data_IF_337812542431
#
_entry.id   IF_337812542431
#
_cell.length_a   1.000
_cell.length_b   1.000
_cell.length_c   1.000
_cell.angle_alpha   90.00
_cell.angle_beta   90.00
_cell.angle_gamma   90.00
#
_symmetry.space_group_name_H-M   'P 1'
#
loop_
_entity.id
_entity.type
_entity.pdbx_description
1 polymer ?
#
# COMPACT_ATOMS: atom_id res chain seq x y z
N UNK A 1 -15.71 10.17 -17.49
CA UNK A 1 -14.71 8.86 -17.21
C UNK A 1 -13.78 8.93 -15.95
N UNK A 2 -13.96 7.39 -15.09
CA UNK A 2 -13.40 7.62 -14.34
C UNK A 2 -12.33 7.92 -13.85
N UNK A 3 -12.14 8.01 -12.72
CA UNK A 3 -10.57 8.09 -12.26
C UNK A 3 -10.33 7.48 -11.03
N UNK A 4 -8.95 6.67 -11.04
CA UNK A 4 -9.08 5.94 -9.67
C UNK A 4 -7.10 6.59 -9.47
N UNK A 5 -7.08 6.96 -8.02
CA UNK A 5 -5.80 7.03 -7.14
C UNK A 5 -5.59 6.07 -6.86
N UNK A 6 -4.31 5.04 -7.37
CA UNK A 6 -4.12 3.93 -6.71
C UNK A 6 -2.48 4.62 -5.65
N UNK A 7 -3.18 4.19 -4.13
CA UNK A 7 -1.74 3.70 -3.56
C UNK A 7 -1.29 3.06 -3.24
N UNK A 8 -0.14 2.66 -3.82
CA UNK A 8 0.60 1.43 -3.68
C UNK A 8 1.73 1.45 -1.95
N UNK A 9 0.87 0.11 -1.60
CA UNK A 9 1.66 -0.27 -0.84
C UNK A 9 2.18 0.69 0.40
N UNK A 10 1.65 2.05 0.73
CA UNK A 10 1.98 2.66 1.83
C UNK A 10 1.36 2.23 3.37
N UNK A 11 2.06 0.75 3.52
CA UNK A 11 2.06 -0.13 4.84
C UNK A 11 3.40 0.70 5.59
N UNK A 12 2.91 0.50 7.10
CA UNK A 12 4.08 0.50 8.06
C UNK A 12 5.18 0.28 7.56
N UNK A 13 5.08 -1.09 7.61
CA UNK A 13 6.54 -2.04 7.42
C UNK A 13 7.46 -0.74 6.17
N UNK A 14 7.24 -0.63 4.80
CA UNK A 14 7.63 0.30 3.83
C UNK A 14 7.85 1.68 4.45
N UNK A 15 7.19 1.81 5.35
CA UNK A 15 7.08 3.76 5.99
C UNK A 15 8.79 3.80 6.55
N UNK A 16 8.37 2.90 7.77
CA UNK A 16 8.60 3.19 9.09
C UNK A 16 9.47 2.33 9.89
N UNK A 17 8.84 0.66 9.04
CA UNK A 17 8.74 -0.63 10.14
C UNK A 17 9.94 -1.68 9.28
N UNK A 18 10.07 -2.42 8.93
CA UNK A 18 10.99 -4.04 9.24
C UNK A 18 12.10 -3.06 7.62
N UNK A 19 11.08 -2.64 6.30
CA UNK A 19 11.76 -2.05 5.44
C UNK A 19 11.43 -0.71 4.96
N UNK A 20 11.71 -0.05 6.03
CA UNK A 20 11.22 1.59 6.42
C UNK A 20 12.75 1.97 5.81
N UNK A 21 12.26 3.68 5.19
CA UNK A 21 13.40 4.42 4.44
C UNK A 21 13.00 5.72 5.02
N UNK A 22 14.55 6.79 5.09
CA UNK A 22 13.61 8.29 5.48
C UNK A 22 13.08 8.81 4.16
N UNK A 23 13.15 8.26 2.72
CA UNK A 23 12.88 8.98 2.20
C UNK A 23 11.21 8.24 2.03
N UNK A 24 10.94 6.96 2.22
CA UNK A 24 9.70 6.33 2.54
C UNK A 24 8.71 7.61 3.65
N UNK A 25 9.41 8.11 4.70
CA UNK A 25 8.87 8.80 5.59
C UNK A 25 8.57 10.10 5.16
N UNK A 26 9.81 10.35 4.39
CA UNK A 26 9.36 12.19 3.97
C UNK A 26 8.10 11.89 2.63
N UNK A 27 7.97 11.23 2.15
CA UNK A 27 6.50 11.35 1.22
C UNK A 27 5.38 11.33 1.02
N UNK A 28 5.25 10.67 2.62
CA UNK A 28 3.74 10.41 3.62
C UNK A 28 3.11 12.24 3.54
N UNK A 29 3.18 13.03 3.57
CA UNK A 29 2.61 14.22 3.66
C UNK A 29 2.50 14.85 2.77
N UNK A 30 2.98 14.04 1.61
CA UNK A 30 3.18 14.14 0.44
C UNK A 30 1.49 13.62 -0.53
N UNK A 31 1.60 12.15 -0.18
CA UNK A 31 0.64 11.24 -0.18
C UNK A 31 -1.03 11.99 0.48
N UNK A 32 -0.51 12.05 1.54
CA UNK A 32 -1.32 12.62 2.25
C UNK A 32 -2.52 13.97 1.90
N UNK A 33 -1.32 15.06 1.07
CA UNK A 33 -2.05 16.07 0.35
C UNK A 33 -2.48 15.35 -1.46
N UNK A 34 -2.24 14.46 -1.82
CA UNK A 34 -2.30 14.23 -3.18
C UNK A 34 -3.65 13.44 -2.79
N UNK A 35 -3.60 12.66 -1.58
CA UNK A 35 -5.08 11.71 -1.50
C UNK A 35 -6.60 13.33 -0.95
N UNK A 36 -5.95 13.97 -0.80
CA UNK A 36 -7.36 15.30 -0.06
C UNK A 36 -7.31 15.51 -0.77
N UNK A 37 -6.54 16.25 -2.08
CA UNK A 37 -7.00 16.64 -3.20
C UNK A 37 -7.85 15.90 -4.48
N UNK A 38 -7.40 14.66 -4.38
CA UNK A 38 -7.89 13.79 -5.64
C UNK A 38 -9.38 13.70 -5.30
N UNK A 39 -10.14 13.82 -7.03
CA UNK A 39 -11.30 13.72 -7.17
C UNK A 39 -12.01 12.74 -7.74
N UNK A 40 -12.29 11.99 -7.16
CA UNK A 40 -12.37 10.25 -7.45
C UNK A 40 -11.95 9.25 -6.76
N UNK A 41 -12.00 8.09 -6.87
CA UNK A 41 -12.33 6.86 -6.19
C UNK A 41 -10.69 6.96 -5.54
N UNK A 42 -10.67 6.05 -4.46
CA UNK A 42 -8.98 5.81 -3.85
C UNK A 42 -8.99 4.11 -3.79
N UNK A 43 -7.67 3.89 -4.00
CA UNK A 43 -7.89 2.11 -4.15
C UNK A 43 -6.04 2.30 -3.23
N UNK A 44 -6.26 1.73 -2.12
CA UNK A 44 -4.98 1.17 -1.11
C UNK A 44 -4.84 0.26 -1.96
N UNK A 45 -3.80 -0.37 -2.68
CA UNK A 45 -3.16 -1.78 -2.34
C UNK A 45 -2.19 -2.03 -1.30
N UNK A 46 -2.70 -2.83 -0.90
CA UNK A 46 -1.67 -3.62 0.36
C UNK A 46 -0.88 -5.10 -0.10
N UNK A 47 0.66 -4.78 -0.09
CA UNK A 47 1.52 -6.39 -0.35
C UNK A 47 1.02 -7.08 1.30
N UNK A 48 0.93 -8.39 1.29
CA UNK A 48 0.50 -9.17 1.98
C UNK A 48 0.87 -10.21 2.02
N UNK A 49 1.85 -10.63 3.06
CA UNK A 49 2.25 -11.79 3.40
C UNK A 49 2.04 -12.77 4.74
N UNK A 50 2.22 -14.04 5.34
CA UNK A 50 1.85 -14.85 5.95
C UNK A 50 3.05 -15.07 6.74
N UNK A 51 2.66 -16.36 7.92
CA UNK A 51 3.40 -16.13 8.89
C UNK A 51 4.29 -17.49 7.96
N UNK A 52 4.37 -17.79 7.10
CA UNK A 52 5.27 -18.83 6.46
C UNK A 52 6.46 -17.98 5.55
N UNK A 53 6.60 -16.74 5.52
CA UNK A 53 6.85 -16.01 4.35
C UNK A 53 8.64 -16.50 4.19
N UNK A 54 9.06 -16.75 4.73
CA UNK A 54 10.24 -17.05 5.34
C UNK A 54 10.40 -18.38 4.23
N UNK A 55 9.31 -19.38 4.08
CA UNK A 55 9.51 -20.29 3.39
C UNK A 55 9.14 -20.35 1.67
N UNK A 56 8.57 -18.92 1.70
CA UNK A 56 8.48 -19.10 0.23
C UNK A 56 9.34 -18.78 -1.03
N UNK A 57 9.28 -18.47 -2.06
CA UNK A 57 9.92 -18.27 -2.97
C UNK A 57 10.87 -16.77 -2.58
N UNK A 58 9.84 -15.73 -2.41
CA UNK A 58 10.19 -14.36 -2.33
C UNK A 58 10.92 -13.87 -0.80
N UNK A 59 10.50 -15.15 0.29
CA UNK A 59 11.50 -15.22 1.45
C UNK A 59 12.60 -15.16 1.50
N UNK A 60 12.75 -16.12 0.87
CA UNK A 60 14.51 -17.01 -0.01
C UNK A 60 15.18 -16.19 -0.28
N UNK A 61 14.55 -15.13 -1.21
CA UNK A 61 15.34 -13.50 -2.05
C UNK A 61 15.36 -12.08 -1.51
N UNK A 62 14.86 -12.39 0.30
CA UNK A 62 14.27 -10.99 0.92
C UNK A 62 13.91 -11.57 2.04
N UNK A 63 14.91 -12.04 2.72
CA UNK A 63 14.85 -12.53 4.62
C UNK A 63 14.00 -11.99 5.39
N UNK A 64 13.51 -11.11 5.45
CA UNK A 64 12.79 -10.17 6.05
C UNK A 64 11.25 -10.00 5.90
N UNK A 65 11.12 -10.85 7.56
CA UNK A 65 9.23 -10.68 7.36
C UNK A 65 8.86 -9.05 7.33
N UNK A 66 7.88 -9.29 6.62
CA UNK A 66 7.36 -7.65 6.47
C UNK A 66 6.24 -8.24 5.95
N UNK A 67 4.76 -7.15 6.20
CA UNK A 67 3.38 -7.04 5.40
C UNK A 67 2.76 -8.63 5.58
N UNK A 68 3.01 -8.73 7.22
CA UNK A 68 2.21 -10.16 7.51
C UNK A 68 1.21 -9.56 7.84
N UNK A 69 -0.21 -10.08 7.16
CA UNK A 69 -1.56 -10.31 7.13
C UNK A 69 -2.13 -10.20 8.88
N UNK A 70 -2.53 -9.24 9.21
CA UNK A 70 -3.03 -9.08 10.54
C UNK A 70 -1.90 -8.11 11.81
N UNK A 71 -0.64 -8.18 11.09
CA UNK A 71 0.32 -7.23 12.25
C UNK A 71 0.25 -5.56 11.74
N UNK A 72 0.56 -5.04 12.65
CA UNK A 72 0.32 -3.54 12.50
C UNK A 72 1.47 -2.90 11.39
N UNK A 73 2.63 -4.06 10.97
CA UNK A 73 3.40 -3.45 10.08
C UNK A 73 2.85 -3.66 8.67
N UNK A 74 1.45 -4.64 8.73
CA UNK A 74 1.12 -4.59 7.29
C UNK A 74 0.03 -3.85 6.83
N UNK A 75 -0.52 -2.82 7.88
CA UNK A 75 -1.57 -2.18 7.77
C UNK A 75 -1.16 -0.43 7.41
N UNK A 76 -2.22 -0.25 6.33
CA UNK A 76 -1.59 1.55 6.23
C UNK A 76 -1.54 2.47 7.20
N UNK A 77 -0.78 3.72 7.52
CA UNK A 77 -0.91 4.43 8.56
C UNK A 77 -2.19 5.19 9.05
N UNK A 78 -2.60 5.40 10.16
CA UNK A 78 -3.82 6.00 10.11
C UNK A 78 -4.34 7.51 9.19
N UNK A 79 -2.75 8.67 9.27
CA UNK A 79 -3.06 9.33 8.36
C UNK A 79 -3.16 9.41 7.34
N UNK A 80 -3.02 8.65 6.87
CA UNK A 80 -3.54 8.27 5.10
C UNK A 80 -4.84 7.93 4.95
N UNK A 81 -5.12 7.13 5.95
CA UNK A 81 -6.50 6.37 5.65
C UNK A 81 -7.37 7.57 5.99
N UNK A 82 -7.06 8.25 6.70
CA UNK A 82 -7.86 9.58 7.50
C UNK A 82 -8.11 10.29 6.07
N UNK A 83 -6.91 10.92 5.66
CA UNK A 83 -7.16 11.51 4.20
C UNK A 83 -7.83 11.29 3.04
N UNK A 84 -8.44 9.78 3.07
CA UNK A 84 -9.23 8.97 2.10
C UNK A 84 -10.73 9.78 2.31
N UNK A 85 -11.07 9.87 4.12
CA UNK A 85 -12.27 10.10 4.27
C UNK A 85 -13.35 11.19 3.65
N UNK A 86 -14.57 10.52 3.67
CA UNK A 86 -15.90 10.59 2.79
C UNK A 86 -15.34 10.24 1.23
N UNK A 87 -14.59 9.76 0.77
CA UNK A 87 -14.14 9.20 -0.71
C UNK A 87 -14.50 8.30 -0.69
N UNK A 88 -14.98 7.09 -1.99
CA UNK A 88 -14.58 6.30 -2.55
C UNK A 88 -13.92 5.32 -2.08
N UNK A 89 -13.30 4.49 -1.14
CA UNK A 89 -12.23 3.72 -0.90
C UNK A 89 -12.40 2.18 -1.16
N UNK A 90 -11.36 1.96 -1.65
CA UNK A 90 -11.10 -0.17 -1.85
C UNK A 90 -9.50 -0.18 -1.92
N UNK A 91 -9.96 -1.46 -0.94
CA UNK A 91 -8.31 -1.78 -1.11
C UNK A 91 -8.82 -3.58 -1.75
N UNK A 92 -7.23 -3.40 -1.99
CA UNK A 92 -6.92 -4.35 -2.93
C UNK A 92 -5.28 -5.15 -2.25
N UNK A 93 -5.73 -6.44 -1.60
CA UNK A 93 -4.53 -7.33 -1.00
C UNK A 93 -4.14 -7.61 -2.39
N UNK A 94 -2.60 -7.43 -2.70
CA UNK A 94 -1.88 -8.25 -3.03
C UNK A 94 -0.74 -9.73 -2.76
N UNK A 95 -1.04 -10.86 -3.00
CA UNK A 95 -0.61 -12.06 -2.26
C UNK A 95 0.37 -12.67 -2.93
N UNK A 96 0.35 -12.05 -4.91
CA UNK A 96 1.41 -12.69 -5.59
C UNK A 96 1.94 -11.25 -6.20
N UNK A 97 3.53 -11.73 -6.75
CA UNK A 97 3.94 -10.58 -7.13
C UNK A 97 2.94 -9.94 -8.51
N UNK A 98 2.66 -8.49 -8.58
CA UNK A 98 1.48 -7.92 -9.84
C UNK A 98 0.31 -8.74 -9.86
N UNK A 99 -0.56 -7.72 -10.52
CA UNK A 99 -2.20 -7.93 -10.48
C UNK A 99 -2.93 -7.52 -11.84
N UNK A 100 -3.17 -8.40 -12.83
CA UNK A 100 -3.62 -8.12 -14.13
C UNK A 100 -5.07 -7.37 -13.70
N UNK A 101 -5.46 -7.28 -12.76
CA UNK A 101 -6.65 -6.66 -12.62
C UNK A 101 -6.75 -5.40 -12.18
N UNK A 102 -5.36 -4.36 -11.88
CA UNK A 102 -5.15 -3.33 -11.62
C UNK A 102 -4.65 -2.41 -12.89
N UNK A 103 -4.48 -3.52 -14.33
CA UNK A 103 -3.91 -3.07 -15.30
C UNK A 103 -5.29 -2.79 -16.09
N UNK A 104 -6.45 -2.73 -15.66
CA UNK A 104 -7.73 -2.70 -16.43
C UNK A 104 -8.16 -1.36 -15.75
N UNK A 105 -7.59 -0.88 -15.44
CA UNK A 105 -8.24 0.38 -14.38
C UNK A 105 -7.45 1.81 -15.28
N UNK A 106 -8.21 2.59 -15.62
CA UNK A 106 -7.43 4.06 -15.69
C UNK A 106 -6.87 4.77 -14.57
N UNK A 107 -5.33 4.12 -14.31
CA UNK A 107 -4.46 4.75 -12.69
C UNK A 107 -3.68 5.98 -13.00
N UNK A 108 -3.74 6.68 -11.46
CA UNK A 108 -3.14 7.63 -11.60
C UNK A 108 -1.66 6.83 -9.76
N UNK A 109 -0.92 6.50 -10.31
CA UNK A 109 0.24 6.23 -9.04
C UNK A 109 0.85 6.83 -8.32
N UNK A 110 0.89 6.55 -7.10
CA UNK A 110 1.44 7.38 -6.25
C UNK A 110 2.56 6.25 -5.60
#
# INVERSE_FOLDING_TARGET
>A
MKKALVVVDMQRDFIDGALGTKEAEAIVPGVVAKIKGFDGEIIFTQDTHFEDYLDTQEGKRLPVKHCIKGTPGWEIPEEILAAAAGKKIEFFLKTTFGSAELGTLSLIHI
#
